data_IF_495034592667
#
_entry.id   IF_495034592667
#
_cell.length_a   1.000
_cell.length_b   1.000
_cell.length_c   1.000
_cell.angle_alpha   90.00
_cell.angle_beta   90.00
_cell.angle_gamma   90.00
#
_symmetry.space_group_name_H-M   'P 1'
#
loop_
_entity.id
_entity.type
_entity.pdbx_description
1 polymer ?
#
# COMPACT_ATOMS: atom_id res chain seq x y z
N UNK A 1 21.46 22.39 -1.14
CA UNK A 1 22.19 21.53 -1.09
C UNK A 1 22.13 20.00 -1.40
N UNK A 2 22.91 20.06 -2.64
CA UNK A 2 23.03 18.30 -2.73
C UNK A 2 23.44 17.25 -2.13
N UNK A 3 22.93 16.85 -0.93
CA UNK A 3 23.67 16.16 -0.55
C UNK A 3 23.97 14.32 -1.33
N UNK A 4 24.88 14.43 -1.55
CA UNK A 4 25.71 13.32 -2.37
C UNK A 4 25.61 11.83 -1.37
N UNK A 5 24.08 11.21 -2.01
CA UNK A 5 23.87 9.90 -0.79
C UNK A 5 25.00 8.41 -1.91
N UNK A 6 25.78 8.04 -0.73
CA UNK A 6 26.71 7.26 -1.11
C UNK A 6 26.19 6.14 -1.96
N UNK A 7 26.20 5.27 -2.77
CA UNK A 7 26.24 4.40 -3.51
C UNK A 7 25.32 3.07 -2.77
N UNK A 8 26.30 2.92 -1.70
CA UNK A 8 26.70 2.03 -0.17
C UNK A 8 25.58 2.00 0.34
N UNK A 9 24.92 3.08 0.17
CA UNK A 9 22.90 3.24 1.30
C UNK A 9 22.04 3.51 0.63
N UNK A 10 22.19 2.49 -0.94
CA UNK A 10 21.02 2.71 -2.00
C UNK A 10 20.66 1.26 -2.23
N UNK A 11 19.70 0.95 -1.84
CA UNK A 11 19.21 -0.57 -1.09
C UNK A 11 17.76 -0.74 -2.41
N UNK A 12 18.13 -1.62 -3.63
CA UNK A 12 16.83 -1.70 -4.47
C UNK A 12 16.08 -3.19 -3.95
N UNK A 13 14.66 -3.24 -4.32
CA UNK A 13 13.71 -4.04 -3.97
C UNK A 13 12.82 -4.03 -5.58
N UNK A 14 12.88 -5.40 -5.42
CA UNK A 14 11.38 -5.87 -6.27
C UNK A 14 10.51 -6.01 -5.47
N UNK A 15 9.04 -5.11 -5.37
CA UNK A 15 8.16 -4.96 -4.90
C UNK A 15 7.18 -5.71 -5.32
N UNK A 16 6.71 -6.70 -4.75
CA UNK A 16 5.04 -7.29 -5.22
C UNK A 16 3.99 -6.79 -4.48
N UNK A 17 2.61 -6.34 -4.72
CA UNK A 17 1.83 -5.93 -3.56
C UNK A 17 0.20 -6.56 -4.39
N UNK A 18 -0.55 -7.24 -3.33
CA UNK A 18 -1.66 -8.08 -3.83
C UNK A 18 -2.95 -7.15 -3.19
N UNK A 19 -3.98 -6.37 -3.82
CA UNK A 19 -4.96 -5.45 -3.21
C UNK A 19 -5.99 -6.92 -3.25
N UNK A 20 -6.29 -7.32 -2.33
CA UNK A 20 -7.30 -8.38 -2.17
C UNK A 20 -8.65 -8.15 -2.05
N UNK A 21 -8.77 -7.18 -1.26
CA UNK A 21 -10.56 -6.64 -0.93
C UNK A 21 -10.50 -5.57 0.03
N UNK A 22 -11.41 -5.16 0.45
CA UNK A 22 -12.35 -3.97 1.19
C UNK A 22 -13.50 -4.56 1.64
N UNK A 23 -13.68 -4.85 2.88
CA UNK A 23 -14.34 -5.08 3.72
C UNK A 23 -15.68 -4.04 4.75
N UNK A 24 -16.43 -4.37 4.91
CA UNK A 24 -17.04 -3.75 6.09
C UNK A 24 -17.60 -2.41 5.34
N UNK A 25 -18.00 -2.55 3.59
CA UNK A 25 -18.82 -1.67 3.20
C UNK A 25 -20.38 -1.59 3.58
N UNK A 26 -20.77 -0.20 3.41
CA UNK A 26 -22.47 -0.10 3.54
C UNK A 26 -22.84 -0.81 2.03
N UNK A 27 -24.55 -1.29 2.46
CA UNK A 27 -24.85 -1.72 1.11
C UNK A 27 -25.10 -0.51 0.04
N UNK A 28 -24.30 0.28 -0.86
CA UNK A 28 -24.49 1.10 -1.48
C UNK A 28 -24.44 1.24 -2.85
N UNK A 29 -25.54 1.01 -4.02
CA UNK A 29 -25.15 0.68 -5.09
C UNK A 29 -24.01 1.48 -5.78
N UNK A 30 -23.13 0.78 -6.85
CA UNK A 30 -22.09 1.31 -6.98
C UNK A 30 -20.56 0.94 -7.73
N UNK A 31 -19.64 1.29 -7.93
CA UNK A 31 -18.95 0.86 -8.68
C UNK A 31 -17.42 1.52 -7.63
N UNK A 32 -16.98 0.29 -7.12
CA UNK A 32 -15.63 0.76 -6.23
C UNK A 32 -14.43 0.07 -7.02
N UNK A 33 -13.33 1.35 -6.53
CA UNK A 33 -12.15 0.64 -6.92
C UNK A 33 -11.13 1.49 -6.22
N UNK A 34 -9.59 1.28 -6.62
CA UNK A 34 -8.83 1.78 -5.43
C UNK A 34 -7.76 2.28 -6.31
N UNK A 35 -7.30 3.11 -6.51
CA UNK A 35 -6.00 4.18 -6.79
C UNK A 35 -4.66 4.03 -5.89
N UNK A 36 -3.88 3.76 -6.84
CA UNK A 36 -2.23 3.91 -5.84
C UNK A 36 -1.73 5.33 -6.87
N UNK A 37 -0.68 5.99 -5.24
CA UNK A 37 0.17 6.53 -5.80
C UNK A 37 1.33 6.60 -4.87
N UNK A 38 2.47 6.23 -5.41
CA UNK A 38 3.79 6.47 -4.89
C UNK A 38 4.91 6.82 -5.24
N UNK A 39 5.99 7.15 -4.86
CA UNK A 39 7.21 7.86 -5.32
C UNK A 39 7.15 7.85 -7.08
N UNK A 40 7.51 6.87 -7.39
CA UNK A 40 7.35 6.23 -9.30
C UNK A 40 6.46 5.34 -9.40
N UNK A 41 5.26 5.12 -8.89
CA UNK A 41 4.05 4.12 -9.03
C UNK A 41 3.09 5.10 -8.71
N UNK A 42 1.96 4.54 -9.63
CA UNK A 42 0.55 5.11 -9.69
C UNK A 42 -0.56 4.14 -10.91
N UNK A 43 -1.48 3.83 -10.54
CA UNK A 43 -2.43 2.98 -11.60
C UNK A 43 -3.85 2.93 -10.29
N UNK A 44 -4.64 1.78 -11.32
CA UNK A 44 -5.91 2.07 -10.20
C UNK A 44 -6.50 0.07 -11.05
N UNK A 45 -7.22 -0.39 -9.43
CA UNK A 45 -8.28 -1.45 -10.14
C UNK A 45 -8.87 -0.95 -11.12
N UNK A 46 -9.49 -2.76 -11.37
CA UNK A 46 -10.81 -2.53 -11.91
C UNK A 46 -12.05 -1.84 -11.28
N UNK A 47 -12.88 -1.31 -11.80
CA UNK A 47 -14.36 -1.09 -11.26
C UNK A 47 -15.17 -1.74 -10.84
N UNK A 48 -15.61 -2.54 -9.30
CA UNK A 48 -16.06 -3.50 -8.74
C UNK A 48 -17.28 -3.55 -7.93
N UNK A 49 -18.05 -4.36 -8.07
CA UNK A 49 -19.59 -3.97 -7.32
C UNK A 49 -19.05 -4.55 -6.02
N UNK A 50 -20.38 -4.09 -4.83
CA UNK A 50 -20.00 -4.58 -3.63
C UNK A 50 -20.71 -6.04 -3.79
N UNK A 51 -20.01 -7.42 -3.10
CA UNK A 51 -20.60 -8.36 -3.00
C UNK A 51 -21.41 -8.47 -1.58
N UNK A 52 -22.36 -9.61 -1.70
CA UNK A 52 -23.50 -9.83 -1.21
C UNK A 52 -23.22 -9.97 0.64
N UNK A 53 -21.31 -9.89 0.74
CA UNK A 53 -21.04 -10.00 2.39
C UNK A 53 -20.26 -8.36 2.45
N UNK A 54 -20.89 -7.75 1.65
CA UNK A 54 -20.51 -6.08 2.23
C UNK A 54 -18.91 -6.16 1.81
N UNK A 55 -18.30 -6.76 0.57
CA UNK A 55 -17.03 -6.97 0.29
C UNK A 55 -17.04 -6.79 -1.21
N UNK A 56 -16.06 -5.94 -1.23
CA UNK A 56 -15.11 -5.71 -3.01
C UNK A 56 -13.67 -6.20 -2.81
N UNK A 57 -14.32 -7.38 -3.96
CA UNK A 57 -12.96 -8.50 -4.24
C UNK A 57 -11.96 -8.03 -5.85
N UNK A 58 -11.04 -7.35 -5.33
CA UNK A 58 -10.05 -7.34 -6.56
C UNK A 58 -9.26 -8.11 -6.97
N UNK A 59 -8.11 -8.58 -5.93
CA UNK A 59 -7.20 -9.99 -6.31
C UNK A 59 -6.41 -9.50 -7.08
N UNK A 60 -6.43 -7.82 -7.00
CA UNK A 60 -5.23 -7.07 -8.26
C UNK A 60 -3.70 -7.14 -7.53
N UNK A 61 -3.09 -7.87 -8.33
CA UNK A 61 -1.05 -7.93 -8.43
C UNK A 61 -1.08 -6.83 -9.16
N UNK A 62 0.22 -6.12 -8.55
CA UNK A 62 0.66 -4.82 -9.06
C UNK A 62 2.31 -4.99 -8.61
N UNK A 63 3.04 -4.81 -9.29
CA UNK A 63 4.67 -4.91 -9.30
C UNK A 63 5.60 -3.70 -9.46
N UNK A 64 6.54 -3.78 -8.22
CA UNK A 64 7.61 -2.20 -8.78
C UNK A 64 8.72 -2.46 -8.24
N UNK A 65 9.61 -1.81 -8.88
CA UNK A 65 10.93 -1.62 -8.29
C UNK A 65 11.31 -0.36 -8.00
N UNK A 66 11.92 -0.28 -6.10
CA UNK A 66 11.91 0.89 -5.58
C UNK A 66 13.42 0.89 -5.07
N UNK A 67 14.20 1.90 -5.57
CA UNK A 67 15.80 2.22 -4.71
C UNK A 67 14.83 3.19 -2.84
N UNK A 68 15.34 2.07 -2.15
CA UNK A 68 14.98 2.98 -0.84
C UNK A 68 16.76 3.60 -0.16
N UNK A 69 16.87 4.27 0.64
CA UNK A 69 17.68 4.68 1.37
C UNK A 69 18.17 4.35 2.67
N UNK A 70 18.71 4.02 3.14
CA UNK A 70 19.86 3.53 4.59
C UNK A 70 20.22 4.83 5.02
N UNK A 71 19.05 5.46 6.41
CA UNK A 71 19.62 6.54 6.92
C UNK A 71 20.85 6.53 7.88
N UNK A 72 21.28 7.56 8.11
CA UNK A 72 22.72 7.54 8.62
C UNK A 72 22.66 6.37 10.08
N UNK A 73 21.47 6.26 11.05
CA UNK A 73 21.08 5.65 11.79
C UNK A 73 21.23 4.10 11.54
N UNK A 74 21.27 3.91 10.11
CA UNK A 74 21.07 2.82 9.94
C UNK A 74 19.70 2.13 9.32
N UNK A 75 18.70 2.88 9.17
CA UNK A 75 17.74 2.57 9.13
C UNK A 75 16.79 2.59 7.87
N UNK A 76 16.38 1.81 7.17
CA UNK A 76 15.55 2.08 5.96
C UNK A 76 14.53 3.33 6.01
N UNK A 77 14.83 4.68 5.40
CA UNK A 77 13.84 5.74 5.17
C UNK A 77 12.36 5.16 4.92
N UNK A 78 11.81 5.82 5.12
CA UNK A 78 10.33 5.52 4.94
C UNK A 78 9.35 5.11 3.41
N UNK A 79 8.98 5.10 2.89
CA UNK A 79 8.65 4.83 1.48
C UNK A 79 6.91 4.39 1.45
N UNK A 80 6.57 5.95 1.50
CA UNK A 80 5.10 5.43 1.49
C UNK A 80 4.34 5.66 0.17
N UNK A 81 3.55 4.01 0.17
CA UNK A 81 2.22 4.23 -0.98
C UNK A 81 0.91 3.93 -0.25
N UNK A 82 0.16 5.51 -1.38
CA UNK A 82 -1.33 5.31 -0.73
C UNK A 82 -2.08 5.33 -1.50
N UNK A 83 -2.89 4.04 -0.83
CA UNK A 83 -4.15 3.91 -1.49
C UNK A 83 -5.25 4.24 -1.09
N UNK A 84 -5.95 4.84 -2.18
CA UNK A 84 -7.11 5.68 -2.10
C UNK A 84 -8.41 4.71 -2.93
N UNK A 85 -9.65 4.76 -2.38
CA UNK A 85 -10.71 3.97 -2.47
C UNK A 85 -11.82 4.69 -2.88
N UNK A 86 -12.23 4.51 -4.16
CA UNK A 86 -13.76 5.83 -4.91
C UNK A 86 -14.33 4.43 -5.24
N UNK A 87 -15.76 5.28 -4.99
CA UNK A 87 -16.89 4.38 -5.59
C UNK A 87 -17.27 6.19 -6.53
N UNK A 88 -17.69 5.18 -7.79
CA UNK A 88 -18.91 5.67 -8.68
C UNK A 88 -20.25 5.16 -8.92
N UNK A 89 -20.93 6.69 -8.45
CA UNK A 89 -22.42 5.75 -8.83
C UNK A 89 -23.00 7.00 -9.35
N UNK A 90 -24.00 5.99 -10.60
CA UNK A 90 -24.66 6.48 -11.80
C UNK A 90 -23.86 6.96 -12.84
N UNK A 91 -22.78 6.60 -13.01
CA UNK A 91 -21.72 6.98 -14.09
C UNK A 91 -21.16 8.08 -14.06
N UNK A 92 -21.16 9.17 -12.98
CA UNK A 92 -20.68 10.37 -12.79
C UNK A 92 -20.28 10.66 -11.83
N UNK A 93 -20.80 10.58 -10.56
CA UNK A 93 -20.43 10.93 -9.33
C UNK A 93 -19.55 10.09 -8.41
N UNK A 94 -18.34 10.79 -8.48
CA UNK A 94 -17.25 9.80 -8.48
C UNK A 94 -16.86 10.42 -6.77
N UNK A 95 -16.64 9.59 -5.58
CA UNK A 95 -17.03 9.62 -3.89
C UNK A 95 -15.41 9.07 -3.75
N UNK A 96 -14.81 10.16 -2.63
CA UNK A 96 -14.01 9.45 -1.99
C UNK A 96 -14.72 8.63 -0.86
N UNK A 97 -14.10 7.33 -0.55
CA UNK A 97 -14.55 6.55 0.48
C UNK A 97 -13.60 6.55 1.32
N UNK A 98 -12.04 6.50 1.71
CA UNK A 98 -11.13 6.77 2.37
C UNK A 98 -10.07 6.23 2.22
N UNK A 99 -8.82 6.34 2.77
CA UNK A 99 -7.13 5.93 1.99
C UNK A 99 -6.08 5.35 2.88
N UNK A 100 -5.46 4.91 2.78
CA UNK A 100 -4.53 4.14 3.44
C UNK A 100 -2.67 4.67 2.82
N UNK A 101 -2.38 5.15 4.05
CA UNK A 101 -0.28 4.79 3.52
C UNK A 101 -0.08 3.76 3.94
N UNK A 102 0.71 3.11 3.41
CA UNK A 102 1.57 1.97 3.60
C UNK A 102 2.88 1.89 3.20
N UNK A 103 3.21 2.32 4.37
CA UNK A 103 5.03 2.62 4.61
C UNK A 103 5.98 0.71 4.12
N UNK A 104 6.22 1.10 2.82
CA UNK A 104 6.67 0.13 2.33
C UNK A 104 8.02 -0.57 2.86
N UNK A 105 8.92 0.41 3.05
CA UNK A 105 10.41 0.54 4.23
C UNK A 105 10.03 -0.82 5.06
N UNK A 106 8.91 -1.15 6.13
CA UNK A 106 8.48 -1.70 7.22
C UNK A 106 8.40 -3.57 6.32
N UNK A 107 8.42 -3.51 5.20
CA UNK A 107 8.70 -5.33 4.88
C UNK A 107 9.57 -5.90 4.38
N UNK A 108 10.60 -4.46 4.05
CA UNK A 108 11.76 -4.84 3.38
C UNK A 108 12.56 -6.38 4.46
N UNK A 109 13.10 -7.32 3.96
CA UNK A 109 13.25 -8.74 4.62
C UNK A 109 12.16 -9.28 5.43
N UNK A 110 11.26 -8.90 5.23
CA UNK A 110 9.91 -9.97 5.85
C UNK A 110 9.67 -11.01 4.46
N UNK A 111 9.27 -11.96 4.82
CA UNK A 111 8.61 -13.09 3.91
C UNK A 111 7.39 -12.28 3.38
N UNK A 112 6.29 -12.52 2.27
CA UNK A 112 5.06 -12.34 1.87
C UNK A 112 4.61 -12.24 3.08
N UNK A 113 4.20 -10.74 3.46
CA UNK A 113 3.17 -10.64 4.62
C UNK A 113 2.06 -10.35 4.09
N UNK A 114 0.85 -10.82 4.89
CA UNK A 114 -0.82 -9.98 4.88
C UNK A 114 -0.74 -8.96 6.28
N UNK A 115 -1.47 -8.11 5.55
CA UNK A 115 -1.97 -6.81 6.33
C UNK A 115 -3.15 -6.88 6.26
N UNK A 116 -4.00 -6.20 7.11
CA UNK A 116 -5.44 -5.99 7.29
C UNK A 116 -5.44 -4.36 7.78
N UNK A 117 -5.73 -3.34 7.11
CA UNK A 117 -5.81 -1.60 7.44
C UNK A 117 -6.88 -0.70 7.56
N UNK A 118 -7.28 -0.15 8.68
CA UNK A 118 -8.14 0.40 8.62
C UNK A 118 -8.62 1.67 7.70
N UNK A 119 -9.03 1.96 6.86
CA UNK A 119 -9.44 3.16 5.89
C UNK A 119 -9.47 4.29 7.04
N UNK A 120 -8.62 5.20 6.58
CA UNK A 120 -8.27 6.62 7.62
C UNK A 120 -9.38 7.78 6.29
N UNK A 121 -9.43 8.45 6.90
CA UNK A 121 -10.16 9.77 6.59
C UNK A 121 -11.76 9.12 5.12
N UNK A 122 -12.38 8.14 6.47
CA UNK A 122 -13.34 7.59 5.65
C UNK A 122 -15.00 8.15 6.62
N UNK A 123 -15.75 8.41 5.87
CA UNK A 123 -16.99 7.63 6.48
C UNK A 123 -17.35 6.15 7.02
N UNK A 124 -16.87 5.23 6.53
CA UNK A 124 -16.92 4.08 7.10
C UNK A 124 -15.88 3.01 7.35
N UNK A 125 -15.96 1.94 8.33
CA UNK A 125 -15.15 1.65 9.28
C UNK A 125 -14.54 -0.19 8.52
N UNK A 126 -14.09 0.58 6.97
CA UNK A 126 -14.09 -0.84 5.96
C UNK A 126 -12.53 -0.89 5.63
N UNK A 127 -12.30 -2.04 5.85
CA UNK A 127 -10.75 -2.37 6.89
C UNK A 127 -10.58 -3.33 5.07
N UNK A 128 -9.01 -2.71 4.78
CA UNK A 128 -8.29 -2.66 3.30
C UNK A 128 -7.79 -4.38 4.02
N UNK A 129 -7.55 -5.17 3.01
CA UNK A 129 -6.58 -6.80 3.00
C UNK A 129 -5.55 -6.34 2.04
N UNK A 130 -4.22 -6.22 2.74
CA UNK A 130 -3.28 -6.12 1.56
C UNK A 130 -2.09 -7.60 1.38
N UNK A 131 -1.69 -7.77 0.82
CA UNK A 131 -0.27 -8.59 0.52
C UNK A 131 0.87 -8.00 0.11
N UNK A 132 2.08 -8.08 0.75
CA UNK A 132 3.38 -7.37 0.15
C UNK A 132 4.12 -8.15 0.18
N UNK A 133 5.25 -8.70 -0.62
CA UNK A 133 6.32 -9.39 -0.89
C UNK A 133 7.24 -8.23 -0.95
N UNK A 134 8.52 -8.38 -0.68
CA UNK A 134 9.88 -7.47 -0.98
C UNK A 134 11.05 -8.35 -1.18
N UNK A 135 11.83 -8.38 -2.45
CA UNK A 135 13.15 -9.34 -3.10
C UNK A 135 13.95 -7.88 -3.28
N UNK A 136 15.18 -8.22 -1.90
CA UNK A 136 16.67 -7.35 -2.01
C UNK A 136 17.03 -8.00 -3.61
N UNK A 137 16.95 -7.05 -4.44
CA UNK A 137 17.71 -7.11 -5.69
C UNK A 137 18.79 -6.44 -6.20
N UNK A 138 19.23 -5.44 -5.48
CA UNK A 138 21.13 -4.63 -5.22
C UNK A 138 20.94 -4.01 -4.14
N UNK A 139 22.37 -3.58 -3.63
CA UNK A 139 22.52 -2.63 -2.65
C UNK A 139 23.19 -4.31 -1.32
N UNK A 140 23.10 -3.02 0.02
CA UNK A 140 23.62 -3.87 0.90
C UNK A 140 22.52 -4.33 2.02
N UNK A 141 23.08 -5.66 2.46
CA UNK A 141 21.74 -6.74 3.32
C UNK A 141 21.83 -6.14 4.51
N UNK A 142 22.54 -5.13 4.48
CA UNK A 142 22.48 -5.03 6.19
C UNK A 142 21.78 -3.40 6.65
N UNK A 143 20.75 -3.41 6.91
CA UNK A 143 19.89 -2.31 6.98
C UNK A 143 18.69 -2.79 8.26
N UNK A 144 18.50 -1.60 8.83
CA UNK A 144 17.24 -1.38 9.85
C UNK A 144 15.89 -1.30 9.71
N UNK A 145 15.08 -2.25 9.92
CA UNK A 145 13.74 -1.66 9.17
C UNK A 145 12.89 -1.26 10.33
N UNK A 146 11.70 -0.13 10.37
CA UNK A 146 11.38 0.26 11.26
C UNK A 146 9.74 -0.51 11.12
N UNK A 147 10.04 -1.30 12.67
CA UNK A 147 8.27 -1.68 12.91
C UNK A 147 7.58 -1.23 13.83
N UNK A 148 6.07 -0.99 12.55
CA UNK A 148 5.26 -0.47 13.61
C UNK A 148 4.98 -1.06 14.87
N UNK A 149 5.03 0.00 15.85
CA UNK A 149 4.21 -0.24 17.25
C UNK A 149 2.80 -1.00 17.05
N UNK A 150 2.56 -2.06 16.99
CA UNK A 150 1.37 -2.59 16.91
C UNK A 150 0.90 -1.94 18.24
N UNK A 151 -0.43 -1.18 18.60
CA UNK A 151 -0.72 -0.94 19.73
C UNK A 151 -1.73 -1.78 19.71
N UNK A 152 -1.47 -2.79 20.48
CA UNK A 152 -2.67 -3.84 20.91
C UNK A 152 -3.81 -2.87 21.40
N UNK A 153 -4.77 -3.12 20.48
CA UNK A 153 -6.37 -2.64 21.43
C UNK A 153 -6.62 -3.49 22.43
#
# INVERSE_FOLDING_TARGET
MSFFISANRKVTFEIEITIHDLDNLPYISGLFFCKWKGKNLSGSTRRETVGKDHTVRWDHKLATNSTLIIGKDGYLQPNELTLTFRQVTNGIKNENIGQVAVNLSEFAGARSTQRKYLLNHSKVNSFLRITVSMKLIKGHVEYKVYVPCIKKV
#
